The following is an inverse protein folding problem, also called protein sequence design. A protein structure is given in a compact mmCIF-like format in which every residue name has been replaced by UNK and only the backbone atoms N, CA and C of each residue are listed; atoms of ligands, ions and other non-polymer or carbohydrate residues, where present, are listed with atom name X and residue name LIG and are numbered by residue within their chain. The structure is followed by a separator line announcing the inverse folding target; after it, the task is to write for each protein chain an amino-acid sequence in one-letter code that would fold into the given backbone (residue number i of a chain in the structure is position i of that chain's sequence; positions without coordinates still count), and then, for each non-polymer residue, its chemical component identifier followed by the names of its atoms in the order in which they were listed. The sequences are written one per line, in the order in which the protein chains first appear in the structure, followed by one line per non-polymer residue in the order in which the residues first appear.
data_IF_829931555961
#
_entry.id   IF_829931555961
#
_cell.length_a   1.000
_cell.length_b   1.000
_cell.length_c   1.000
_cell.angle_alpha   90.00
_cell.angle_beta   90.00
_cell.angle_gamma   90.00
#
_symmetry.space_group_name_H-M   'P 1'
#
loop_
_entity.id
_entity.type
_entity.pdbx_description
1 polymer ?
#
# COMPACT_ATOMS: atom_id res chain seq x y z
N UNK A 1 -20.77 -6.75 -82.78
CA UNK A 1 -20.10 -7.38 -81.77
C UNK A 1 -19.92 -6.52 -80.74
N UNK A 2 -20.33 -6.84 -79.32
CA UNK A 2 -20.25 -6.14 -77.94
C UNK A 2 -19.05 -6.77 -77.32
N UNK A 3 -18.32 -5.68 -76.53
CA UNK A 3 -17.78 -5.79 -75.37
C UNK A 3 -16.73 -4.27 -75.14
N UNK A 4 -17.43 -3.34 -73.96
CA UNK A 4 -17.30 -3.77 -72.29
C UNK A 4 -16.17 -3.53 -72.10
N UNK A 5 -16.57 -2.19 -71.48
CA UNK A 5 -15.33 -1.07 -70.31
C UNK A 5 -14.25 -1.75 -69.64
N UNK A 6 -13.35 -1.64 -69.21
CA UNK A 6 -12.21 -1.43 -68.11
C UNK A 6 -12.18 -0.53 -67.35
N UNK A 7 -12.42 0.22 -66.14
CA UNK A 7 -12.22 0.87 -65.86
C UNK A 7 -11.24 0.76 -65.08
N UNK A 8 -9.76 1.07 -64.92
CA UNK A 8 -8.72 0.80 -64.11
C UNK A 8 -8.84 1.34 -62.60
N UNK A 9 -9.64 0.89 -61.78
CA UNK A 9 -9.80 1.42 -60.31
C UNK A 9 -8.10 1.40 -59.73
N UNK A 10 -7.75 2.22 -59.12
CA UNK A 10 -6.08 1.98 -58.77
C UNK A 10 -6.62 2.47 -57.34
N UNK A 11 -6.73 1.18 -56.43
CA UNK A 11 -6.39 0.78 -54.89
C UNK A 11 -5.54 1.13 -54.67
N UNK A 12 -5.76 2.65 -54.43
CA UNK A 12 -4.54 3.35 -52.79
C UNK A 12 -4.67 2.34 -51.71
N UNK A 13 -4.07 1.62 -51.16
CA UNK A 13 -3.39 1.02 -50.04
C UNK A 13 -3.08 1.95 -48.82
N UNK A 14 -3.73 2.59 -48.30
CA UNK A 14 -3.47 3.39 -47.31
C UNK A 14 -3.29 2.52 -45.88
N UNK A 15 -1.64 2.20 -45.77
CA UNK A 15 -0.87 1.63 -44.26
C UNK A 15 -1.38 2.59 -43.44
N UNK A 16 -2.35 2.48 -42.90
CA UNK A 16 -2.31 2.89 -41.10
C UNK A 16 -1.11 2.27 -40.02
N UNK A 17 -0.35 2.76 -40.15
CA UNK A 17 0.50 2.61 -39.21
C UNK A 17 0.28 2.71 -37.98
N UNK A 18 -0.70 1.66 -37.43
CA UNK A 18 -0.89 1.46 -35.95
C UNK A 18 0.61 1.70 -35.31
N UNK A 19 0.53 2.37 -34.38
CA UNK A 19 1.50 1.89 -32.86
C UNK A 19 1.52 0.95 -32.74
N UNK A 20 2.15 -0.09 -32.68
CA UNK A 20 2.25 -0.97 -32.12
C UNK A 20 2.87 -0.91 -30.74
N UNK A 21 2.42 -0.65 -29.69
CA UNK A 21 2.65 -0.63 -28.56
C UNK A 21 2.83 -2.23 -28.17
N UNK A 22 3.84 -2.72 -27.89
CA UNK A 22 4.96 -3.95 -27.51
C UNK A 22 4.06 -4.08 -26.31
N UNK A 23 3.11 -4.25 -25.53
CA UNK A 23 2.42 -4.23 -24.30
C UNK A 23 2.74 -6.20 -24.08
N UNK A 24 3.41 -7.06 -22.81
CA UNK A 24 3.69 -7.78 -22.91
C UNK A 24 4.49 -8.78 -21.93
N UNK A 25 5.86 -7.87 -21.75
CA UNK A 25 6.82 -8.75 -20.85
C UNK A 25 7.13 -7.89 -19.64
N UNK A 26 6.88 -6.30 -19.90
CA UNK A 26 7.69 -5.77 -18.58
C UNK A 26 6.63 -6.07 -17.19
N UNK A 27 5.51 -5.92 -17.35
CA UNK A 27 4.45 -5.77 -16.38
C UNK A 27 4.33 -7.36 -15.66
N UNK A 28 4.87 -7.89 -16.48
CA UNK A 28 4.33 -9.22 -15.54
C UNK A 28 6.00 -9.82 -14.56
N UNK A 29 7.19 -9.02 -14.89
CA UNK A 29 8.06 -8.83 -14.71
C UNK A 29 8.87 -8.13 -13.42
N UNK A 30 7.86 -6.46 -13.38
CA UNK A 30 7.76 -5.64 -12.69
C UNK A 30 6.90 -6.17 -11.12
N UNK A 31 5.52 -7.05 -11.50
CA UNK A 31 4.80 -7.81 -10.89
C UNK A 31 5.31 -8.74 -9.72
N UNK A 32 5.92 -9.43 -10.47
CA UNK A 32 6.98 -10.69 -9.56
C UNK A 32 7.99 -9.75 -8.96
N UNK A 33 8.70 -9.26 -9.21
CA UNK A 33 9.78 -8.16 -8.69
C UNK A 33 9.04 -7.62 -7.12
N UNK A 34 7.99 -6.88 -7.44
CA UNK A 34 7.22 -6.34 -6.30
C UNK A 34 6.92 -7.29 -5.20
N UNK A 35 6.12 -8.59 -5.73
CA UNK A 35 6.02 -9.66 -4.94
C UNK A 35 7.18 -10.03 -3.61
N UNK A 36 8.25 -10.18 -4.49
CA UNK A 36 9.87 -10.64 -3.88
C UNK A 36 10.33 -9.47 -3.03
N UNK A 37 10.06 -8.26 -3.34
CA UNK A 37 10.78 -7.32 -2.61
C UNK A 37 10.06 -7.20 -1.33
N UNK A 38 8.45 -7.29 -1.57
CA UNK A 38 7.59 -7.20 -0.39
C UNK A 38 7.71 -8.65 0.73
N UNK A 39 7.70 -9.57 0.38
CA UNK A 39 8.33 -10.69 0.98
C UNK A 39 9.37 -10.45 1.49
N UNK A 40 10.69 -10.34 0.69
CA UNK A 40 11.93 -10.28 1.61
C UNK A 40 11.81 -9.35 2.27
N UNK A 41 10.82 -7.64 2.83
CA UNK A 41 10.55 -6.68 3.73
C UNK A 41 9.76 -7.31 4.74
N UNK A 42 8.68 -8.19 4.54
CA UNK A 42 8.08 -9.15 5.58
C UNK A 42 9.24 -9.89 6.80
N UNK A 43 10.41 -10.79 6.17
CA UNK A 43 10.78 -11.41 6.73
C UNK A 43 11.85 -10.63 7.60
N UNK A 44 12.58 -9.48 7.13
CA UNK A 44 13.11 -8.62 8.46
C UNK A 44 12.48 -7.69 8.87
N UNK A 45 11.30 -7.54 9.01
CA UNK A 45 10.11 -6.77 9.28
C UNK A 45 10.22 -8.40 11.24
N UNK A 46 10.01 -9.56 10.56
CA UNK A 46 9.33 -10.39 11.91
C UNK A 46 11.00 -10.42 12.60
N UNK A 47 11.82 -10.33 11.56
CA UNK A 47 12.97 -10.23 12.11
C UNK A 47 13.34 -9.13 13.48
N UNK A 48 12.20 -7.97 13.48
CA UNK A 48 12.69 -6.88 14.03
C UNK A 48 13.62 -6.06 13.41
N UNK A 49 14.35 -5.97 12.14
CA UNK A 49 15.16 -5.29 11.50
C UNK A 49 14.52 -4.55 10.26
N UNK A 50 13.86 -3.86 11.15
CA UNK A 50 13.26 -2.83 10.33
C UNK A 50 13.65 -1.47 9.56
N UNK A 51 15.20 -1.17 10.03
CA UNK A 51 15.89 -0.08 8.85
C UNK A 51 15.93 -1.21 7.56
N UNK A 52 16.20 -2.27 7.77
CA UNK A 52 17.31 -2.93 6.31
C UNK A 52 15.60 -3.61 5.70
N UNK A 53 14.53 -4.04 6.19
CA UNK A 53 12.93 -3.69 5.67
C UNK A 53 12.92 -2.70 4.62
N UNK A 54 13.10 -1.22 5.18
CA UNK A 54 13.00 -0.38 4.15
C UNK A 54 13.17 0.16 2.84
N UNK A 55 14.19 -0.93 2.47
CA UNK A 55 15.12 -0.50 1.51
C UNK A 55 14.06 -1.38 0.23
N UNK A 56 13.76 -2.46 0.81
CA UNK A 56 13.34 -3.75 -0.06
C UNK A 56 11.82 -3.04 -0.07
N UNK A 57 10.55 -2.91 0.91
CA UNK A 57 9.34 -1.92 0.86
C UNK A 57 9.73 -0.32 -0.44
N UNK A 58 10.67 -0.05 -0.29
CA UNK A 58 10.63 1.15 -1.23
C UNK A 58 10.66 0.54 -2.73
N UNK A 59 11.09 -0.36 -3.09
CA UNK A 59 11.46 -1.23 -4.10
C UNK A 59 10.09 -1.59 -4.80
N UNK A 60 9.49 -2.09 -3.60
CA UNK A 60 8.32 -3.03 -3.75
C UNK A 60 7.28 -2.01 -4.00
N UNK A 61 7.32 -0.49 -3.33
CA UNK A 61 6.46 0.87 -3.89
C UNK A 61 6.50 0.90 -4.97
N UNK A 62 8.13 1.15 -5.64
CA UNK A 62 7.99 1.86 -6.71
C UNK A 62 7.93 1.03 -8.01
N UNK A 63 7.57 -0.70 -7.99
CA UNK A 63 6.71 -1.29 -8.58
C UNK A 63 5.06 -0.86 -8.64
N UNK A 64 4.94 -1.13 -7.74
CA UNK A 64 3.47 -1.22 -6.80
C UNK A 64 2.84 0.11 -5.54
N UNK A 65 2.73 0.94 -6.72
CA UNK A 65 2.27 2.75 -5.77
C UNK A 65 0.91 2.68 -4.66
N UNK A 66 0.36 2.01 -5.25
CA UNK A 66 -0.90 2.11 -5.24
C UNK A 66 -1.58 1.03 -3.80
N UNK A 67 -0.45 -0.18 -3.90
CA UNK A 67 -0.52 -1.52 -2.66
C UNK A 67 -0.75 -0.51 -1.53
N UNK A 68 -2.26 -0.34 -0.38
CA UNK A 68 -1.75 -0.05 1.04
C UNK A 68 -1.38 -0.89 2.01
N UNK A 69 -0.58 -2.36 1.54
CA UNK A 69 0.29 -3.53 2.16
C UNK A 69 1.13 -2.53 2.27
N UNK A 70 1.87 -2.61 1.17
CA UNK A 70 3.33 -1.57 0.83
C UNK A 70 3.16 -0.23 1.88
N UNK A 71 2.51 0.16 1.53
CA UNK A 71 2.61 1.64 2.70
C UNK A 71 2.15 1.25 3.98
N UNK A 72 1.68 0.40 4.32
CA UNK A 72 1.06 0.13 5.37
C UNK A 72 2.41 -0.24 6.93
N UNK A 73 3.40 -1.56 5.57
CA UNK A 73 4.51 -1.77 5.97
C UNK A 73 5.63 -0.56 6.47
N UNK A 74 5.87 0.47 5.27
CA UNK A 74 6.79 1.86 5.58
C UNK A 74 6.31 2.44 6.63
N UNK A 75 4.89 2.28 6.94
CA UNK A 75 4.63 3.24 8.04
C UNK A 75 5.19 2.44 9.37
N UNK A 76 4.54 1.21 9.43
CA UNK A 76 4.88 0.54 10.72
C UNK A 76 6.99 0.47 10.93
N UNK A 77 7.86 0.03 9.56
CA UNK A 77 9.19 0.17 9.70
C UNK A 77 9.19 1.62 10.08
N UNK A 78 9.09 2.42 9.87
CA UNK A 78 9.45 4.09 10.16
C UNK A 78 8.93 4.39 11.43
N UNK A 79 7.74 3.93 11.90
CA UNK A 79 7.16 3.51 13.31
C UNK A 79 8.35 3.28 14.20
N UNK A 80 8.79 1.85 14.20
CA UNK A 80 9.40 1.02 14.60
C UNK A 80 10.84 1.45 15.11
N UNK A 81 11.21 2.10 13.98
CA UNK A 81 12.63 3.03 14.11
C UNK A 81 12.54 4.72 14.25
N UNK A 82 11.35 4.96 14.91
CA UNK A 82 11.73 6.63 15.48
C UNK A 82 11.27 7.70 14.72
N UNK A 83 10.75 7.28 13.22
CA UNK A 83 10.94 8.15 12.06
C UNK A 83 9.42 8.60 11.76
N UNK A 84 8.26 9.11 13.13
CA UNK A 84 7.24 9.44 13.33
C UNK A 84 6.62 10.39 11.76
N UNK A 85 7.55 11.44 11.94
CA UNK A 85 6.36 11.75 10.01
C UNK A 85 6.76 11.14 9.18
N UNK A 86 7.37 10.25 8.75
CA UNK A 86 7.47 9.77 7.44
C UNK A 86 6.40 8.46 7.80
N UNK A 87 6.46 7.81 8.94
CA UNK A 87 5.58 6.52 9.21
C UNK A 87 3.94 7.18 8.84
N UNK A 88 3.72 8.48 9.75
CA UNK A 88 2.45 9.38 9.35
C UNK A 88 1.93 9.48 8.00
N UNK A 89 2.98 9.79 7.12
CA UNK A 89 2.59 9.85 5.63
C UNK A 89 2.11 8.87 5.07
N UNK A 90 3.47 7.28 5.12
CA UNK A 90 2.56 6.20 4.60
C UNK A 90 1.63 6.01 4.94
N UNK A 91 0.99 5.35 6.39
CA UNK A 91 -0.22 5.35 6.80
C UNK A 91 -1.30 6.16 6.68
N UNK A 92 -1.19 7.47 5.46
CA UNK A 92 -2.11 8.63 5.31
C UNK A 92 -2.28 7.72 3.85
N UNK A 93 -1.55 7.45 3.38
CA UNK A 93 -1.36 7.20 1.95
C UNK A 93 -2.28 5.73 2.06
N UNK A 94 -1.50 4.75 2.79
CA UNK A 94 -2.22 3.47 2.55
C UNK A 94 -4.10 3.41 3.01
N UNK A 95 -4.45 4.34 3.79
CA UNK A 95 -5.62 4.61 4.27
C UNK A 95 -6.38 5.87 3.25
N UNK A 96 -5.61 6.45 2.36
CA UNK A 96 -6.47 6.81 1.18
C UNK A 96 -6.40 5.73 0.18
N UNK A 97 -5.96 4.91 0.27
CA UNK A 97 -6.03 3.89 -1.38
C UNK A 97 -7.00 3.00 -0.60
N UNK A 98 -6.97 2.67 0.87
CA UNK A 98 -7.68 1.76 1.07
C UNK A 98 -8.02 2.03 2.45
N UNK A 99 -9.09 2.77 2.82
CA UNK A 99 -9.88 3.54 3.75
C UNK A 99 -10.03 2.97 4.54
N UNK A 100 -10.23 1.54 4.53
CA UNK A 100 -10.79 0.27 5.59
C UNK A 100 -9.47 -1.13 6.12
N UNK A 101 -8.36 -0.57 5.88
CA UNK A 101 -7.28 -1.28 5.65
C UNK A 101 -6.85 -1.64 7.16
N UNK A 102 -7.35 -2.41 7.83
CA UNK A 102 -7.39 -2.49 9.54
C UNK A 102 -6.33 -2.27 10.35
N UNK A 103 -4.77 -3.12 9.40
CA UNK A 103 -3.58 -2.69 10.05
C UNK A 103 -2.95 -1.57 9.88
N UNK A 104 -3.33 -0.73 8.61
CA UNK A 104 -3.16 0.50 8.80
C UNK A 104 -3.58 1.77 9.70
N UNK A 105 -5.05 1.17 10.00
CA UNK A 105 -6.15 2.21 11.14
C UNK A 105 -5.13 1.68 12.43
N UNK A 106 -4.63 0.39 13.10
CA UNK A 106 -4.26 0.12 13.95
C UNK A 106 -3.26 0.62 14.43
N UNK A 107 -2.04 0.41 13.43
CA UNK A 107 -0.51 1.12 13.59
C UNK A 107 -0.79 2.43 13.51
N UNK A 108 -1.09 3.04 13.06
CA UNK A 108 -1.22 4.46 13.24
C UNK A 108 -2.50 4.96 14.41
N UNK A 109 -2.98 4.34 14.82
CA UNK A 109 -3.50 4.34 16.46
C UNK A 109 -2.44 4.35 17.25
N UNK A 110 -1.64 3.64 17.00
CA UNK A 110 -0.37 2.87 17.91
C UNK A 110 0.44 4.14 17.59
N UNK A 111 0.71 5.06 16.20
CA UNK A 111 1.50 6.30 16.54
C UNK A 111 0.95 7.37 17.06
N UNK A 112 -0.12 7.80 17.10
CA UNK A 112 -0.95 8.60 17.78
C UNK A 112 -0.52 8.39 19.11
N UNK A 113 -0.61 7.23 19.92
CA UNK A 113 -0.45 6.91 21.40
C UNK A 113 1.29 7.59 21.64
N UNK A 114 2.11 6.91 20.74
CA UNK A 114 3.68 7.33 20.61
C UNK A 114 3.96 8.81 20.82
N UNK A 115 2.88 9.41 19.96
CA UNK A 115 2.53 11.23 20.17
C UNK A 115 1.83 12.15 20.97
N UNK A 116 1.51 11.07 22.02
CA UNK A 116 0.32 11.89 22.95
C UNK A 116 -1.11 12.01 22.03
N UNK A 117 -1.21 11.62 21.46
CA UNK A 117 -2.61 11.93 20.61
C UNK A 117 -4.20 10.82 20.68
N UNK A 118 -4.21 10.74 22.14
CA UNK A 118 -4.81 9.95 22.64
C UNK A 118 -6.50 10.11 21.69
N UNK A 119 -7.29 11.12 22.13
CA UNK A 119 -8.28 11.68 21.14
C UNK A 119 -8.34 10.85 19.59
N UNK A 120 -7.28 10.87 19.00
CA UNK A 120 -7.23 10.66 17.30
C UNK A 120 -6.94 8.93 17.38
N UNK A 121 -6.44 8.21 17.80
CA UNK A 121 -6.14 7.07 18.54
C UNK A 121 -7.83 6.66 18.78
N UNK A 122 -8.36 6.91 19.57
CA UNK A 122 -9.70 6.51 20.10
C UNK A 122 -11.01 7.03 18.58
N UNK A 123 -10.36 7.59 17.94
CA UNK A 123 -11.22 8.18 16.58
C UNK A 123 -11.04 6.32 15.69
N UNK A 124 -9.95 6.06 15.56
CA UNK A 124 -9.54 5.05 14.53
C UNK A 124 -10.06 3.89 15.45
N UNK A 125 -9.63 3.93 16.41
CA UNK A 125 -10.56 2.57 17.06
C UNK A 125 -11.92 2.17 16.99
N UNK A 126 -12.83 3.74 17.30
CA UNK A 126 -13.91 3.84 16.70
C UNK A 126 -14.60 3.29 15.10
N UNK A 127 -13.71 3.35 14.44
CA UNK A 127 -13.79 2.94 12.81
C UNK A 127 -13.53 1.37 12.83
N UNK A 128 -12.46 1.05 13.36
CA UNK A 128 -12.09 -0.58 13.56
C UNK A 128 -13.09 -0.94 13.77
N UNK A 129 -14.06 -0.64 15.34
CA UNK A 129 -15.27 -1.47 15.84
C UNK A 129 -16.38 -1.33 14.86
N UNK A 130 -16.36 -0.22 13.61
CA UNK A 130 -17.36 -0.01 12.67
C UNK A 130 -16.86 -1.32 12.04
N UNK A 131 -15.58 -1.99 11.38
CA UNK A 131 -15.35 -2.69 10.38
C UNK A 131 -15.37 -3.89 10.51
N UNK A 132 -15.26 -4.08 12.32
CA UNK A 132 -15.28 -5.17 13.26
C UNK A 132 -16.24 -5.44 13.80
N UNK A 133 -17.56 -5.49 13.72
CA UNK A 133 -18.61 -5.64 14.35
C UNK A 133 -18.41 -7.00 15.79
N UNK A 134 -17.92 -8.04 15.34
CA UNK A 134 -17.65 -9.28 16.05
C UNK A 134 -16.02 -9.19 16.60
N UNK A 135 -15.23 -8.20 16.46
CA UNK A 135 -13.93 -7.83 16.66
C UNK A 135 -13.12 -8.70 15.74
N UNK A 136 -11.87 -8.36 15.80
CA UNK A 136 -10.71 -8.41 14.90
C UNK A 136 -8.97 -8.36 15.59
N UNK A 137 -7.70 -9.07 15.23
CA UNK A 137 -6.83 -9.05 16.13
C UNK A 137 -6.49 -7.22 16.39
N UNK A 138 -7.15 -6.90 14.84
CA UNK A 138 -6.28 -4.83 14.96
C UNK A 138 -6.92 -4.24 15.84
N UNK A 139 -8.61 -4.45 15.90
CA UNK A 139 -8.91 -3.75 16.94
C UNK A 139 -8.71 -4.20 18.44
N UNK A 140 -8.39 -5.53 18.91
CA UNK A 140 -8.06 -6.09 20.18
C UNK A 140 -7.02 -5.48 20.57
N UNK A 141 -5.80 -5.10 19.74
CA UNK A 141 -4.82 -4.67 20.04
C UNK A 141 -4.51 -3.33 20.16
N UNK A 142 -5.16 -2.72 19.32
CA UNK A 142 -5.01 -0.94 19.52
C UNK A 142 -6.45 -0.64 20.74
N UNK A 143 -7.37 -1.90 21.23
CA UNK A 143 -7.76 -1.68 22.69
C UNK A 143 -6.81 -1.67 23.95
N UNK A 144 -6.11 -2.69 23.87
CA UNK A 144 -4.72 -3.08 24.82
C UNK A 144 -4.14 -1.91 24.62
N UNK A 145 -3.27 -1.52 23.71
CA UNK A 145 -2.57 -0.15 23.33
C UNK A 145 -3.14 1.17 24.00
N UNK A 146 -4.56 1.25 23.54
CA UNK A 146 -5.12 2.29 24.29
C UNK A 146 -5.30 2.51 26.10
N UNK A 147 -5.53 1.21 26.52
CA UNK A 147 -5.65 0.87 27.99
C UNK A 147 -4.11 1.50 28.65
N UNK A 148 -3.30 0.93 28.13
CA UNK A 148 -1.94 1.04 29.07
C UNK A 148 -1.60 2.08 28.47
N UNK A 149 -2.06 3.31 27.71
CA UNK A 149 -1.78 4.70 27.23
C UNK A 149 -2.44 5.29 28.46
N UNK A 150 -3.56 4.74 29.15
CA UNK A 150 -4.37 5.65 29.77
C UNK A 150 -3.92 5.34 30.98
N UNK A 151 -3.56 4.26 31.57
CA UNK A 151 -3.14 3.82 32.82
C UNK A 151 -1.86 4.46 32.69
N UNK A 152 -0.64 4.34 32.27
CA UNK A 152 0.75 4.72 32.62
C UNK A 152 1.26 6.11 31.89
N UNK A 153 0.52 6.97 30.97
CA UNK A 153 0.16 8.24 30.33
C UNK A 153 1.52 8.57 28.87
N UNK A 154 2.07 7.25 28.84
CA UNK A 154 2.73 6.74 27.89
C UNK A 154 2.80 5.65 26.99
N UNK A 155 2.83 5.70 25.61
CA UNK A 155 2.69 3.95 24.89
C UNK A 155 4.53 3.85 24.08
N UNK A 156 5.06 3.07 24.50
CA UNK A 156 6.51 2.40 24.03
C UNK A 156 6.49 1.23 23.75
N UNK A 157 7.18 0.89 22.61
CA UNK A 157 7.08 -0.22 22.05
C UNK A 157 8.80 -1.05 22.55
#
# INVERSE_FOLDING_TARGET
MLSLRSILSIVVIIVFTIPAYAAGSDEEDTAETAKSDLAAAKEFIEAKRFKEAIPHLKKARAADDDNADIHNWLGYSYRKIGKFEKSMRNYNRALELNSEHKGALEYKGELYLQIGKLTEAKKLQAKLRQICPEGCEELEDLNKAIAAFEEVGEYRY
#
